data_IF_901973274346
#
_entry.id   IF_901973274346
#
_cell.length_a   1.000
_cell.length_b   1.000
_cell.length_c   1.000
_cell.angle_alpha   90.00
_cell.angle_beta   90.00
_cell.angle_gamma   90.00
#
_symmetry.space_group_name_H-M   'P 1'
#
loop_
_entity.id
_entity.type
_entity.pdbx_description
1 polymer ?
#
# COMPACT_ATOMS: atom_id res chain seq x y z
N UNK A 1 -11.26 -4.33 28.40
CA UNK A 1 -11.07 -5.66 28.96
C UNK A 1 -11.69 -6.25 29.53
N UNK A 2 -12.18 -5.47 30.75
CA UNK A 2 -12.92 -5.98 31.93
C UNK A 2 -13.97 -6.46 31.69
N UNK A 3 -14.58 -5.44 30.92
CA UNK A 3 -16.38 -6.54 30.13
C UNK A 3 -16.40 -7.36 29.93
N UNK A 4 -15.42 -7.76 28.85
CA UNK A 4 -15.36 -9.42 28.23
C UNK A 4 -15.59 -10.46 29.39
N UNK A 5 -14.06 -10.14 29.87
CA UNK A 5 -14.06 -11.04 31.53
C UNK A 5 -15.33 -11.72 32.01
N UNK A 6 -16.03 -10.51 32.26
CA UNK A 6 -17.09 -10.50 33.40
C UNK A 6 -18.28 -11.56 32.46
N UNK A 7 -18.16 -11.44 31.43
CA UNK A 7 -19.13 -12.41 30.55
C UNK A 7 -18.84 -13.98 30.46
N UNK A 8 -17.93 -14.04 31.23
CA UNK A 8 -17.34 -15.80 31.22
C UNK A 8 -16.79 -15.83 29.63
N UNK A 9 -16.78 -15.40 28.91
CA UNK A 9 -16.14 -15.85 27.24
C UNK A 9 -14.27 -16.39 27.37
N UNK A 10 -14.41 -17.06 26.65
CA UNK A 10 -12.49 -17.76 26.78
C UNK A 10 -11.55 -16.63 26.09
N UNK A 11 -10.15 -17.34 26.33
CA UNK A 11 -8.99 -16.09 26.23
C UNK A 11 -9.16 -15.93 24.48
N UNK A 12 -9.34 -16.82 23.98
CA UNK A 12 -9.62 -16.83 22.24
C UNK A 12 -10.84 -15.48 21.91
N UNK A 13 -11.92 -15.08 22.88
CA UNK A 13 -13.18 -14.22 22.62
C UNK A 13 -12.61 -12.94 23.11
N UNK A 14 -11.70 -13.33 24.03
CA UNK A 14 -10.97 -11.80 24.36
C UNK A 14 -9.58 -11.35 23.79
N UNK A 15 -9.25 -12.07 23.08
CA UNK A 15 -8.26 -11.42 22.08
C UNK A 15 -9.24 -10.93 21.12
N UNK A 16 -9.78 -11.76 20.20
CA UNK A 16 -10.80 -11.52 19.03
C UNK A 16 -11.43 -10.55 19.29
N UNK A 17 -12.37 -10.30 20.01
CA UNK A 17 -13.41 -9.67 20.20
C UNK A 17 -13.41 -8.32 20.94
N UNK A 18 -12.07 -8.44 21.84
CA UNK A 18 -11.43 -7.32 22.82
C UNK A 18 -10.26 -6.61 22.38
N UNK A 19 -9.52 -6.95 21.73
CA UNK A 19 -7.75 -6.39 21.14
C UNK A 19 -7.71 -6.44 19.44
N UNK A 20 -8.75 -7.32 18.96
CA UNK A 20 -8.57 -7.44 17.62
C UNK A 20 -8.96 -6.37 17.17
N UNK A 21 -10.50 -5.65 17.14
CA UNK A 21 -10.78 -4.51 16.75
C UNK A 21 -10.48 -3.31 17.33
N UNK A 22 -9.42 -3.50 18.33
CA UNK A 22 -8.60 -2.11 18.77
C UNK A 22 -7.57 -2.03 17.73
N UNK A 23 -6.72 -3.03 17.15
CA UNK A 23 -5.65 -2.80 16.54
C UNK A 23 -6.26 -2.96 15.16
N UNK A 24 -7.08 -3.42 14.89
CA UNK A 24 -7.52 -3.08 12.97
C UNK A 24 -7.32 -2.09 12.80
N UNK A 25 -7.61 -0.74 13.35
CA UNK A 25 -7.34 0.22 12.32
C UNK A 25 -5.99 0.69 12.18
N UNK A 26 -5.01 0.35 13.30
CA UNK A 26 -3.50 0.59 13.02
C UNK A 26 -3.09 -0.49 12.34
N UNK A 27 -3.69 -1.75 12.13
CA UNK A 27 -3.37 -2.56 11.09
C UNK A 27 -3.42 -2.71 10.04
N UNK A 28 -4.76 -1.84 9.57
CA UNK A 28 -5.06 -1.34 8.17
C UNK A 28 -4.54 -0.51 8.08
N UNK A 29 -4.38 0.60 8.65
CA UNK A 29 -3.16 2.13 8.09
C UNK A 29 -1.91 1.43 8.08
N UNK A 30 -1.30 0.98 8.53
CA UNK A 30 0.16 0.35 8.09
C UNK A 30 0.27 -0.47 7.23
N UNK A 31 -0.91 -1.52 6.84
CA UNK A 31 -0.35 -2.28 5.71
C UNK A 31 -1.02 -1.44 4.91
N UNK A 32 -1.50 -0.24 4.48
CA UNK A 32 -1.89 0.27 3.40
C UNK A 32 -0.50 1.08 3.13
N UNK A 33 -0.01 1.84 4.06
CA UNK A 33 1.13 2.52 4.20
C UNK A 33 2.36 1.70 3.36
N UNK A 34 2.30 0.79 3.95
CA UNK A 34 3.21 -0.44 3.41
C UNK A 34 3.04 -0.62 1.64
N UNK A 35 2.07 -1.38 1.68
CA UNK A 35 1.58 -1.08 0.13
C UNK A 35 2.07 0.16 -0.91
N UNK A 36 1.73 1.57 -0.68
CA UNK A 36 1.88 2.55 -1.10
C UNK A 36 3.56 2.51 -1.35
N UNK A 37 4.36 2.32 -0.41
CA UNK A 37 5.77 2.67 -0.36
C UNK A 37 5.97 0.99 -1.14
N UNK A 38 5.96 0.16 -1.02
CA UNK A 38 6.09 -0.82 -2.56
C UNK A 38 5.83 -0.87 -3.02
N UNK A 39 4.91 -0.24 -3.24
CA UNK A 39 4.43 0.19 -5.26
C UNK A 39 5.25 0.93 -5.70
N UNK A 40 5.86 2.05 -4.93
CA UNK A 40 6.75 3.14 -5.39
C UNK A 40 7.85 2.86 -5.66
N UNK A 41 8.57 1.69 -4.78
CA UNK A 41 9.72 0.78 -4.36
C UNK A 41 10.26 0.02 -5.57
N UNK A 42 8.65 -0.51 -5.94
CA UNK A 42 8.56 -1.42 -7.15
C UNK A 42 8.93 -0.75 -8.80
N UNK A 43 8.67 -0.02 -9.00
CA UNK A 43 8.98 1.20 -9.92
C UNK A 43 10.69 1.45 -9.53
N UNK A 44 11.18 1.81 -8.94
CA UNK A 44 12.88 2.02 -8.86
C UNK A 44 13.29 0.97 -9.26
N UNK A 45 13.01 -0.25 -8.24
CA UNK A 45 13.49 -1.83 -8.41
C UNK A 45 13.11 -2.40 -9.59
N UNK A 46 12.45 -2.46 -10.34
CA UNK A 46 12.25 -3.05 -11.91
C UNK A 46 12.82 -1.72 -12.71
N UNK A 47 13.71 -0.84 -12.80
CA UNK A 47 14.89 0.28 -13.79
C UNK A 47 15.92 -1.14 -13.21
N UNK A 48 16.14 -1.24 -12.13
CA UNK A 48 17.71 -2.15 -12.03
C UNK A 48 17.47 -3.54 -12.55
N UNK A 49 16.02 -3.91 -13.37
CA UNK A 49 16.47 -5.42 -14.06
C UNK A 49 15.59 -6.50 -12.75
N UNK A 50 14.82 -6.04 -11.69
CA UNK A 50 13.86 -6.99 -10.90
C UNK A 50 13.00 -7.19 -11.88
N UNK A 51 12.68 -6.82 -12.68
CA UNK A 51 11.27 -6.97 -13.71
C UNK A 51 9.76 -5.77 -13.94
N UNK A 52 8.93 -5.34 -14.32
CA UNK A 52 7.74 -5.15 -14.26
C UNK A 52 8.22 -3.96 -15.31
N UNK A 53 7.40 -2.99 -14.62
CA UNK A 53 6.68 -1.57 -15.50
C UNK A 53 8.24 -0.88 -15.67
N UNK A 54 8.86 -0.48 -14.57
CA UNK A 54 10.23 0.05 -14.45
C UNK A 54 11.26 -0.42 -15.67
N UNK A 55 10.92 -1.71 -15.89
CA UNK A 55 11.87 -2.33 -17.16
C UNK A 55 11.72 -1.61 -18.20
N UNK A 56 10.51 -1.54 -18.24
CA UNK A 56 9.87 -0.75 -20.09
C UNK A 56 10.09 0.88 -19.93
N UNK A 57 10.59 1.38 -18.46
CA UNK A 57 11.03 2.70 -18.81
C UNK A 57 12.69 3.18 -18.63
N UNK A 58 12.91 2.15 -17.76
CA UNK A 58 14.47 1.93 -18.24
C UNK A 58 14.88 1.51 -19.57
N UNK A 59 13.81 0.52 -20.43
CA UNK A 59 14.38 0.49 -21.92
C UNK A 59 13.97 1.48 -22.88
N UNK A 60 12.85 2.17 -22.33
CA UNK A 60 12.51 2.95 -23.06
C UNK A 60 13.59 4.34 -23.10
N UNK A 61 14.03 4.68 -22.34
CA UNK A 61 15.31 5.63 -21.51
C UNK A 61 16.61 5.15 -22.81
N UNK A 62 16.99 3.79 -22.54
CA UNK A 62 18.04 3.44 -23.18
C UNK A 62 17.97 3.82 -24.69
N UNK A 63 16.74 3.43 -25.18
CA UNK A 63 16.09 3.69 -26.58
C UNK A 63 16.25 4.99 -27.06
N UNK A 64 16.48 6.11 -26.46
CA UNK A 64 16.56 7.18 -26.42
C UNK A 64 15.22 7.98 -27.02
N UNK A 65 13.99 7.09 -26.73
CA UNK A 65 12.19 6.85 -27.16
C UNK A 65 11.91 7.94 -26.12
N UNK A 66 12.07 9.95 -25.93
CA UNK A 66 11.98 10.39 -25.17
C UNK A 66 10.45 10.40 -24.93
N UNK A 67 9.88 10.40 -26.25
CA UNK A 67 8.05 10.64 -26.44
C UNK A 67 7.46 9.38 -25.35
N UNK A 68 7.87 7.92 -25.59
CA UNK A 68 7.35 6.58 -24.73
C UNK A 68 7.85 6.66 -23.17
N UNK A 69 8.70 7.42 -23.02
CA UNK A 69 9.45 7.98 -21.86
C UNK A 69 8.82 8.84 -20.56
N UNK A 70 8.45 9.79 -21.91
CA UNK A 70 7.35 11.11 -20.98
C UNK A 70 5.91 10.23 -21.18
N UNK A 71 6.05 9.31 -21.32
CA UNK A 71 4.53 8.85 -21.43
C UNK A 71 4.06 7.98 -20.26
N UNK A 72 4.87 7.05 -20.16
CA UNK A 72 5.62 6.51 -19.07
C UNK A 72 5.12 7.16 -17.36
N UNK A 73 6.47 8.12 -17.72
CA UNK A 73 6.52 8.83 -16.51
C UNK A 73 5.23 9.34 -15.80
N UNK A 74 4.51 10.05 -16.99
CA UNK A 74 3.15 10.60 -16.54
C UNK A 74 2.09 9.65 -16.26
N UNK A 75 2.08 8.24 -16.95
CA UNK A 75 1.49 7.27 -16.67
C UNK A 75 1.57 6.58 -15.18
N UNK A 76 2.82 6.79 -14.71
CA UNK A 76 3.00 6.51 -13.07
C UNK A 76 2.89 7.25 -11.93
N UNK A 77 3.33 8.83 -12.28
CA UNK A 77 2.80 9.40 -11.56
C UNK A 77 0.74 9.54 -11.34
N UNK A 78 0.30 9.46 -12.75
CA UNK A 78 -0.92 9.43 -12.00
C UNK A 78 -1.50 7.96 -11.37
N UNK A 79 -1.31 6.82 -11.96
CA UNK A 79 -1.41 5.75 -10.85
C UNK A 79 -0.53 5.98 -9.23
N UNK A 80 0.28 6.18 -8.91
CA UNK A 80 0.89 6.53 -7.43
C UNK A 80 -0.02 7.13 -6.83
N UNK A 81 -0.35 9.19 -7.69
CA UNK A 81 -1.37 9.72 -6.93
C UNK A 81 -2.45 9.43 -7.12
N UNK A 82 -3.23 8.41 -7.60
CA UNK A 82 -4.02 7.74 -7.21
C UNK A 82 -4.63 7.00 -6.56
N UNK A 83 -3.58 5.72 -6.39
CA UNK A 83 -3.29 5.19 -4.97
C UNK A 83 -3.16 5.31 -3.90
N UNK A 84 -2.11 6.98 -3.63
CA UNK A 84 -2.03 7.57 -2.67
C UNK A 84 -3.25 8.65 -2.10
N UNK A 85 -4.17 8.97 -3.14
CA UNK A 85 -5.19 9.18 -2.76
C UNK A 85 -6.38 8.42 -2.48
N UNK A 86 -6.65 6.91 -3.12
CA UNK A 86 -7.26 5.79 -2.21
C UNK A 86 -6.89 5.95 -1.21
N UNK A 87 -5.54 5.20 -0.78
CA UNK A 87 -5.01 5.14 0.52
C UNK A 87 -5.43 5.80 1.38
N UNK A 88 -5.19 7.20 1.38
CA UNK A 88 -5.99 8.43 2.24
C UNK A 88 -7.24 8.50 2.40
N UNK A 89 -8.35 8.23 1.75
CA UNK A 89 -9.52 7.96 1.44
C UNK A 89 -9.86 6.90 2.57
N UNK A 90 -9.09 5.56 2.31
CA UNK A 90 -9.46 4.65 3.03
C UNK A 90 -9.02 4.71 4.57
N UNK A 91 -7.66 5.55 4.80
CA UNK A 91 -7.57 5.68 5.83
C UNK A 91 -8.54 6.98 6.82
N UNK A 92 -9.22 7.90 6.04
CA UNK A 92 -10.03 8.70 6.60
C UNK A 92 -11.11 7.95 6.77
N UNK A 93 -11.44 6.69 6.24
CA UNK A 93 -12.92 5.82 6.34
C UNK A 93 -12.79 5.22 7.87
N UNK A 94 -11.56 4.49 8.37
CA UNK A 94 -11.50 3.85 9.27
C UNK A 94 -10.74 4.25 10.50
N UNK A 95 -10.13 5.38 10.60
CA UNK A 95 -10.31 6.24 11.59
C UNK A 95 -11.20 7.68 11.40
#
# INVERSE_FOLDING_TARGET
MEGIRATGANKLEEILYGVLPQVMPLLISYSLYRFESNVRSATVVGMVGAGGIGVTLWEAIRGFQFQQTCALMVLIIVTVSLLDFLSQRLRKHFI
#
